data_IF_499740486181
#
_entry.id   IF_499740486181
#
_cell.length_a   1.000
_cell.length_b   1.000
_cell.length_c   1.000
_cell.angle_alpha   90.00
_cell.angle_beta   90.00
_cell.angle_gamma   90.00
#
_symmetry.space_group_name_H-M   'P 1'
#
loop_
_entity.id
_entity.type
_entity.pdbx_description
1 polymer ?
#
# COMPACT_ATOMS: atom_id res chain seq x y z
N UNK A 1 -19.16 23.98 10.21
CA UNK A 1 -19.01 24.31 8.48
C UNK A 1 -18.00 23.36 8.83
N UNK A 2 -17.96 21.95 8.02
CA UNK A 2 -17.28 20.76 7.68
C UNK A 2 -16.38 21.30 6.33
N UNK A 3 -15.01 21.52 7.18
CA UNK A 3 -13.95 21.53 6.12
C UNK A 3 -13.65 20.09 5.27
N UNK A 4 -13.93 20.07 4.05
CA UNK A 4 -13.13 18.79 3.09
C UNK A 4 -11.88 19.11 2.92
N UNK A 5 -11.21 17.86 3.73
CA UNK A 5 -9.65 17.52 3.65
C UNK A 5 -9.94 16.59 2.53
N UNK A 6 -8.31 16.05 2.11
CA UNK A 6 -8.36 15.09 0.96
C UNK A 6 -7.16 13.58 1.76
N UNK A 7 -7.54 12.54 1.38
CA UNK A 7 -6.70 11.53 1.61
C UNK A 7 -6.01 11.01 0.28
N UNK A 8 -4.67 10.57 0.77
CA UNK A 8 -4.23 10.01 -0.61
C UNK A 8 -4.54 8.66 -0.69
N UNK A 9 -5.09 7.39 -1.61
CA UNK A 9 -5.15 6.00 -1.28
C UNK A 9 -3.46 5.54 -2.49
N UNK A 10 -2.86 4.45 -2.21
CA UNK A 10 -1.94 4.16 -2.89
C UNK A 10 -2.55 2.38 -3.20
N UNK A 11 -1.79 2.42 -4.58
CA UNK A 11 -2.24 0.77 -5.06
C UNK A 11 -1.38 0.19 -5.41
N UNK A 12 -0.74 -1.18 -5.08
CA UNK A 12 0.48 -1.81 -4.98
C UNK A 12 0.38 -2.89 -5.33
N UNK A 13 1.09 -3.60 -6.18
CA UNK A 13 0.87 -4.82 -6.96
C UNK A 13 2.28 -5.69 -7.27
N UNK A 14 2.34 -6.57 -6.91
CA UNK A 14 3.72 -7.21 -7.25
C UNK A 14 3.33 -8.55 -7.90
N UNK A 15 3.80 -9.49 -8.49
CA UNK A 15 3.97 -10.73 -9.00
C UNK A 15 4.66 -12.14 -8.12
N UNK A 16 4.22 -12.66 -7.81
CA UNK A 16 4.16 -13.51 -6.73
C UNK A 16 5.13 -14.98 -7.61
N UNK A 17 5.49 -16.00 -6.82
CA UNK A 17 6.22 -16.92 -7.26
C UNK A 17 5.71 -18.08 -7.93
N UNK A 18 4.22 -18.23 -7.31
CA UNK A 18 2.85 -18.88 -8.11
C UNK A 18 2.49 -18.51 -9.54
N UNK A 19 3.14 -17.38 -9.68
CA UNK A 19 2.86 -16.43 -11.52
C UNK A 19 1.30 -16.13 -11.19
N UNK A 20 0.88 -15.67 -9.82
CA UNK A 20 -0.04 -14.78 -9.20
C UNK A 20 0.42 -13.60 -9.13
N UNK A 21 -0.35 -12.54 -9.30
CA UNK A 21 -0.43 -10.92 -9.27
C UNK A 21 -1.13 -10.86 -7.55
N UNK A 22 -0.54 -10.55 -6.70
CA UNK A 22 -1.08 -9.69 -5.30
C UNK A 22 -1.34 -8.66 -5.31
N UNK A 23 -2.27 -7.63 -4.79
CA UNK A 23 -2.68 -6.49 -5.14
C UNK A 23 -3.16 -5.88 -3.75
N UNK A 24 -2.79 -4.40 -3.33
CA UNK A 24 -3.25 -3.81 -2.40
C UNK A 24 -3.73 -2.51 -2.54
N UNK A 25 -5.03 -2.37 -2.06
CA UNK A 25 -5.47 -0.79 -2.37
C UNK A 25 -5.06 -0.41 -0.71
N UNK A 26 -4.52 0.55 -0.39
CA UNK A 26 -4.51 0.80 0.84
C UNK A 26 -4.44 2.90 1.05
N UNK A 27 -5.39 3.22 1.63
CA UNK A 27 -5.60 4.58 2.28
C UNK A 27 -4.87 4.71 3.37
N UNK A 28 -4.10 5.95 3.45
CA UNK A 28 -2.90 6.79 3.61
C UNK A 28 -3.63 7.59 5.68
N UNK A 29 -2.71 7.22 5.89
CA UNK A 29 -3.47 7.67 7.47
C UNK A 29 -3.38 9.57 7.43
N UNK A 30 -3.07 10.29 6.17
CA UNK A 30 -2.45 11.48 6.59
C UNK A 30 -3.44 12.59 5.92
N UNK A 31 -4.09 13.63 6.08
CA UNK A 31 -5.22 14.67 5.51
C UNK A 31 -4.70 15.77 4.99
N UNK A 32 -4.58 16.20 3.91
CA UNK A 32 -4.28 17.12 3.04
C UNK A 32 -5.16 18.26 2.96
N UNK A 33 -4.83 19.74 3.04
CA UNK A 33 -6.06 20.28 2.57
C UNK A 33 -6.33 20.63 1.46
N UNK A 34 -5.55 20.45 0.56
CA UNK A 34 -5.86 20.54 -1.09
C UNK A 34 -5.79 18.89 -1.53
N UNK A 35 -6.37 18.68 -2.86
CA UNK A 35 -6.51 17.17 -3.76
C UNK A 35 -4.91 17.59 -4.13
N UNK A 36 -4.14 18.89 -4.59
CA UNK A 36 -3.41 19.11 -5.30
C UNK A 36 -2.05 18.76 -4.40
N UNK A 37 -2.10 18.65 -3.04
CA UNK A 37 -0.92 18.87 -2.07
C UNK A 37 -1.18 17.29 -2.69
N UNK A 38 -2.10 16.49 -2.16
CA UNK A 38 -2.03 15.04 -1.47
C UNK A 38 -1.47 14.19 -2.93
N UNK A 39 -1.83 14.44 -4.38
CA UNK A 39 -1.41 14.21 -5.83
C UNK A 39 0.05 14.54 -5.59
N UNK A 40 0.83 15.85 -5.51
CA UNK A 40 2.15 16.01 -5.52
C UNK A 40 2.58 14.88 -4.23
N UNK A 41 2.09 14.74 -2.97
CA UNK A 41 2.75 13.89 -2.13
C UNK A 41 3.02 11.96 -2.66
N UNK A 42 2.22 11.80 -3.63
CA UNK A 42 1.97 10.23 -4.16
C UNK A 42 3.39 9.61 -3.93
N UNK A 43 4.79 10.17 -4.31
CA UNK A 43 5.92 10.04 -4.56
C UNK A 43 6.79 9.68 -3.12
N UNK A 44 6.27 10.81 -2.27
CA UNK A 44 6.61 10.32 -0.86
C UNK A 44 6.90 9.27 0.24
N UNK A 45 5.71 8.38 -0.48
CA UNK A 45 5.27 7.24 0.48
C UNK A 45 5.48 5.92 -0.26
N UNK A 46 5.67 5.07 0.09
CA UNK A 46 5.68 3.53 -0.49
C UNK A 46 6.01 2.21 0.91
N UNK A 47 5.62 1.31 0.63
CA UNK A 47 5.25 -0.29 1.38
C UNK A 47 5.93 -1.17 1.09
N UNK A 48 6.30 -1.62 2.39
CA UNK A 48 7.03 -2.90 2.57
C UNK A 48 6.29 -3.62 3.55
N UNK A 49 6.27 -4.81 2.99
CA UNK A 49 5.86 -6.38 3.48
C UNK A 49 6.91 -7.03 4.39
N UNK A 50 6.90 -7.20 5.58
CA UNK A 50 8.42 -7.34 6.41
C UNK A 50 7.71 -8.27 8.07
N UNK A 51 8.41 -8.59 8.64
CA UNK A 51 8.26 -9.16 9.25
C UNK A 51 8.45 -7.96 11.13
N UNK A 52 7.83 -8.47 11.84
CA UNK A 52 7.80 -7.22 13.17
C UNK A 52 7.03 -8.02 14.22
N UNK A 53 8.11 -7.68 14.86
CA UNK A 53 7.74 -9.04 16.23
C UNK A 53 6.84 -10.12 16.26
N UNK A 54 7.89 -11.17 15.03
CA UNK A 54 7.29 -12.32 14.93
C UNK A 54 6.32 -12.73 13.86
N UNK A 55 5.26 -11.80 13.13
CA UNK A 55 4.22 -11.55 12.51
C UNK A 55 4.64 -10.67 11.36
N UNK A 56 4.00 -11.21 10.05
CA UNK A 56 4.37 -10.32 8.75
C UNK A 56 3.30 -9.17 8.81
N UNK A 57 3.77 -8.17 8.48
CA UNK A 57 2.77 -6.74 8.63
C UNK A 57 3.20 -6.38 7.26
N UNK A 58 2.14 -5.24 6.71
CA UNK A 58 2.67 -3.93 6.05
C UNK A 58 2.95 -3.05 6.63
N UNK A 59 3.82 -2.56 6.52
CA UNK A 59 4.28 -0.55 7.00
C UNK A 59 4.59 -0.11 5.88
N UNK A 60 3.85 1.34 6.02
CA UNK A 60 3.44 2.14 5.19
C UNK A 60 4.82 2.98 5.73
N UNK A 61 5.80 3.62 5.06
CA UNK A 61 7.09 4.91 5.34
C UNK A 61 6.44 5.66 4.14
N UNK A 62 7.05 6.75 5.20
CA UNK A 62 6.99 8.17 4.75
C UNK A 62 9.00 8.70 4.06
N UNK A 63 8.97 8.68 2.74
CA UNK A 63 10.34 9.08 2.43
C UNK A 63 10.63 10.51 2.98
N UNK A 64 11.58 10.42 4.26
CA UNK A 64 12.29 11.79 4.74
C UNK A 64 13.26 12.15 3.47
N UNK A 65 13.43 13.47 2.68
CA UNK A 65 14.26 13.52 1.49
C UNK A 65 15.09 14.42 2.08
N UNK A 66 15.96 14.65 3.02
CA UNK A 66 16.88 15.02 3.67
C UNK A 66 17.96 16.23 2.74
N UNK A 67 17.79 17.32 2.01
CA UNK A 67 18.26 18.25 1.21
C UNK A 67 19.23 18.97 1.57
N UNK A 68 19.67 18.45 2.68
CA UNK A 68 20.82 19.30 3.89
C UNK A 68 22.62 19.20 3.78
N UNK A 69 22.12 17.41 3.75
CA UNK A 69 23.37 16.51 3.30
C UNK A 69 23.39 16.15 2.00
N UNK A 70 24.79 16.55 1.53
CA UNK A 70 24.76 16.25 -0.02
C UNK A 70 25.21 14.84 0.02
N UNK A 71 24.28 14.15 0.44
CA UNK A 71 24.30 12.30 0.59
C UNK A 71 22.86 12.02 1.03
N UNK A 72 22.44 11.50 -0.21
CA UNK A 72 21.03 10.80 -0.46
C UNK A 72 20.72 9.96 0.64
N UNK A 73 20.28 10.47 1.77
CA UNK A 73 20.26 9.52 2.88
C UNK A 73 18.63 9.46 2.46
N UNK A 74 17.21 8.83 2.27
CA UNK A 74 16.37 8.40 2.51
C UNK A 74 16.12 7.90 4.12
N UNK A 75 16.09 8.70 4.91
CA UNK A 75 15.43 8.50 6.35
C UNK A 75 13.85 8.15 5.94
N UNK A 76 13.57 7.19 6.16
CA UNK A 76 11.97 6.23 6.17
C UNK A 76 11.61 6.45 7.64
N UNK A 77 10.21 6.93 8.06
CA UNK A 77 9.29 7.02 8.99
C UNK A 77 8.32 6.16 8.41
N UNK A 78 7.82 5.21 9.60
CA UNK A 78 6.92 4.21 9.60
C UNK A 78 5.44 5.19 10.09
N UNK A 79 4.37 5.17 9.03
CA UNK A 79 3.51 6.06 9.51
C UNK A 79 1.85 5.57 9.78
N UNK A 80 2.01 4.23 9.31
CA UNK A 80 1.34 3.57 9.43
C UNK A 80 1.28 1.43 9.23
N UNK A 81 1.66 0.94 10.48
CA UNK A 81 1.39 -0.24 10.36
C UNK A 81 0.29 -1.37 9.97
N UNK A 82 -0.35 -1.89 9.49
CA UNK A 82 -1.28 -2.76 9.19
C UNK A 82 -0.83 -4.33 9.05
N UNK A 83 -1.88 -4.81 10.07
CA UNK A 83 -1.91 -6.16 10.32
C UNK A 83 -2.77 -6.84 9.76
N UNK A 84 -2.22 -8.30 9.27
CA UNK A 84 -3.93 -8.94 8.39
C UNK A 84 -5.19 -9.14 9.02
N UNK A 85 -5.22 -8.68 10.19
CA UNK A 85 -6.38 -9.10 10.64
C UNK A 85 -7.36 -7.46 10.97
N UNK A 86 -6.61 -6.33 10.52
CA UNK A 86 -7.20 -4.74 10.30
C UNK A 86 -7.44 -5.04 8.84
N UNK A 87 -8.49 -6.11 8.61
CA UNK A 87 -9.00 -5.85 7.23
C UNK A 87 -9.57 -4.24 6.48
N UNK A 88 -10.38 -3.99 7.53
CA UNK A 88 -10.92 -2.34 7.33
C UNK A 88 -9.85 -1.51 6.68
N UNK A 89 -8.74 -1.56 7.20
CA UNK A 89 -7.46 -0.88 6.71
C UNK A 89 -6.67 -1.05 5.44
N UNK A 90 -7.16 -1.78 4.70
CA UNK A 90 -6.93 -2.71 3.30
C UNK A 90 -8.04 -3.33 2.26
N UNK A 91 -7.72 -2.61 0.94
CA UNK A 91 -8.33 -3.85 0.20
C UNK A 91 -7.51 -4.78 -0.34
N UNK A 92 -7.63 -5.92 -0.54
CA UNK A 92 -6.52 -7.19 -1.26
C UNK A 92 -7.02 -7.69 -1.89
N UNK A 93 -6.62 -8.10 -3.23
CA UNK A 93 -7.02 -8.71 -4.60
C UNK A 93 -6.03 -9.52 -4.89
N UNK A 94 -5.83 -10.90 -5.55
CA UNK A 94 -5.56 -11.74 -6.13
C UNK A 94 -5.86 -12.11 -7.35
N UNK A 95 -4.94 -12.94 -7.79
CA UNK A 95 -4.97 -13.18 -9.42
C UNK A 95 -5.39 -14.41 -9.33
N UNK A 96 -7.05 -15.00 -10.15
CA UNK A 96 -7.64 -16.35 -9.61
C UNK A 96 -6.31 -17.46 -10.69
N UNK A 97 -6.73 -18.48 -9.44
CA UNK A 97 -6.01 -19.59 -10.17
C UNK A 97 -5.70 -19.94 -11.51
N UNK A 98 -7.20 -20.23 -12.28
CA UNK A 98 -7.37 -20.54 -13.84
C UNK A 98 -7.27 -18.87 -14.66
N UNK A 99 -6.65 -17.97 -14.17
CA UNK A 99 -6.60 -16.51 -14.45
C UNK A 99 -4.91 -16.47 -14.80
N UNK A 100 -4.09 -17.11 -14.23
CA UNK A 100 -2.89 -17.33 -14.23
C UNK A 100 -2.03 -17.48 -15.63
N UNK A 101 -1.56 -17.13 -16.24
CA UNK A 101 -0.82 -17.34 -17.96
C UNK A 101 -1.92 -16.52 -19.03
N UNK A 102 -2.71 -15.51 -18.64
CA UNK A 102 -3.41 -14.76 -19.58
C UNK A 102 -2.59 -13.84 -19.80
N UNK A 103 -2.80 -13.23 -21.57
CA UNK A 103 -1.83 -12.49 -22.17
C UNK A 103 -2.34 -10.46 -21.67
N UNK A 104 -3.83 -10.88 -21.45
CA UNK A 104 -4.23 -9.46 -20.34
C UNK A 104 -5.47 -9.89 -19.51
N UNK A 105 -4.75 -9.31 -18.30
CA UNK A 105 -5.78 -9.96 -17.08
C UNK A 105 -6.77 -7.96 -16.84
N UNK A 106 -7.80 -8.66 -16.80
CA UNK A 106 -9.15 -7.64 -16.77
C UNK A 106 -9.24 -8.11 -15.15
N UNK A 107 -9.12 -7.25 -14.34
CA UNK A 107 -9.23 -7.30 -12.30
C UNK A 107 -10.75 -7.64 -12.14
N UNK A 108 -11.63 -7.25 -12.72
CA UNK A 108 -12.82 -7.37 -12.53
C UNK A 108 -13.22 -9.35 -12.88
N UNK A 109 -12.29 -9.81 -14.07
CA UNK A 109 -12.92 -11.44 -14.10
C UNK A 109 -12.05 -11.82 -13.85
N UNK A 110 -10.60 -11.90 -13.88
CA UNK A 110 -9.18 -12.29 -13.47
C UNK A 110 -8.80 -12.23 -11.94
N UNK A 111 -9.21 -11.25 -11.10
CA UNK A 111 -8.86 -10.99 -9.86
C UNK A 111 -10.20 -11.50 -8.67
N UNK A 112 -9.67 -12.11 -7.60
CA UNK A 112 -10.97 -12.51 -6.79
C UNK A 112 -9.96 -12.16 -5.20
N UNK A 113 -11.18 -11.36 -4.59
CA UNK A 113 -10.67 -11.33 -2.73
C UNK A 113 -9.24 -12.04 -2.35
N UNK A 114 -8.78 -11.13 -1.83
CA UNK A 114 -7.42 -12.55 -0.70
C UNK A 114 -7.86 -12.60 0.21
N UNK A 115 -7.94 -13.74 0.56
CA UNK A 115 -8.21 -14.40 1.79
C UNK A 115 -6.84 -14.83 2.72
N UNK A 116 -5.70 -15.01 2.00
CA UNK A 116 -4.10 -15.56 1.82
C UNK A 116 -3.84 -14.58 3.51
N UNK A 117 -3.09 -15.00 4.30
CA UNK A 117 -2.45 -14.16 5.33
C UNK A 117 -1.26 -14.09 4.70
N UNK A 118 -0.58 -12.82 5.61
CA UNK A 118 0.03 -12.03 5.01
C UNK A 118 1.81 -12.88 5.30
N UNK A 119 1.92 -13.70 6.37
CA UNK A 119 2.80 -14.71 6.17
C UNK A 119 3.02 -15.82 4.83
N UNK A 120 1.69 -16.35 4.70
CA UNK A 120 2.11 -17.05 3.19
C UNK A 120 2.43 -15.77 1.66
N UNK A 121 1.12 -15.29 2.04
CA UNK A 121 1.96 -13.71 0.37
C UNK A 121 3.08 -13.37 0.50
N UNK A 122 4.28 -13.11 1.70
CA UNK A 122 5.50 -12.19 2.01
C UNK A 122 6.10 -13.68 1.31
N UNK A 123 5.81 -14.89 1.75
CA UNK A 123 6.93 -16.15 1.47
C UNK A 123 7.04 -16.33 -0.02
N UNK A 124 5.64 -16.42 -0.88
CA UNK A 124 5.56 -16.01 -2.60
C UNK A 124 5.83 -14.91 -2.97
N UNK A 125 6.17 -13.58 -2.35
CA UNK A 125 6.86 -12.56 -2.67
C UNK A 125 8.35 -12.69 -2.87
N UNK A 126 9.14 -13.48 -1.52
CA UNK A 126 10.27 -13.11 -1.83
C UNK A 126 10.55 -14.56 -0.28
N UNK A 127 11.98 -14.72 -0.92
CA UNK A 127 13.23 -15.87 0.40
C UNK A 127 13.11 -14.60 1.52
N UNK A 128 13.25 -13.65 1.20
CA UNK A 128 13.65 -12.37 2.51
C UNK A 128 12.59 -12.21 3.33
N UNK A 129 12.95 -11.38 4.77
CA UNK A 129 12.48 -11.46 5.59
C UNK A 129 11.91 -10.05 5.15
N UNK A 130 11.87 -9.06 4.21
CA UNK A 130 11.15 -7.86 3.86
C UNK A 130 11.11 -7.94 2.60
N UNK A 131 10.17 -7.25 1.86
CA UNK A 131 9.74 -7.10 0.70
C UNK A 131 9.03 -5.79 0.15
N UNK A 132 9.77 -4.77 -0.69
CA UNK A 132 9.43 -4.16 -1.17
C UNK A 132 8.15 -3.72 -2.18
N UNK A 133 7.04 -3.43 -1.53
CA UNK A 133 5.72 -3.58 -2.34
C UNK A 133 5.67 -2.42 -3.69
N UNK A 134 5.56 -3.04 -4.78
CA UNK A 134 5.52 -1.93 -6.34
C UNK A 134 4.52 -0.93 -6.27
N UNK A 135 4.52 -0.03 -5.82
CA UNK A 135 3.26 1.61 -6.33
C UNK A 135 3.00 1.22 -7.51
N UNK A 136 1.92 0.94 -8.37
CA UNK A 136 1.04 1.31 -9.65
C UNK A 136 0.44 2.37 -10.09
N UNK A 137 -0.22 2.53 -8.49
CA UNK A 137 -1.43 4.16 -9.34
C UNK A 137 -1.04 4.53 -7.18
N UNK A 138 -2.25 5.50 -7.91
CA UNK A 138 -2.88 6.28 -6.94
C UNK A 138 -4.16 7.24 -6.89
N UNK A 139 -4.94 7.33 -5.72
CA UNK A 139 -6.39 7.97 -5.60
C UNK A 139 -6.20 9.10 -4.88
N UNK A 140 -7.13 9.90 -4.67
CA UNK A 140 -7.58 10.95 -3.86
C UNK A 140 -8.74 10.83 -3.04
N UNK A 141 -9.11 10.43 -2.03
CA UNK A 141 -10.74 10.34 -1.73
C UNK A 141 -10.86 11.80 -1.03
N UNK A 142 -11.84 12.47 -1.36
CA UNK A 142 -12.05 13.63 0.02
C UNK A 142 -13.07 13.21 1.10
N UNK A 143 -12.47 13.40 2.23
CA UNK A 143 -13.03 13.48 3.93
C UNK A 143 -13.47 14.39 4.64
N UNK A 144 -14.97 14.52 5.15
CA UNK A 144 -15.09 15.39 5.93
C UNK A 144 -14.20 15.41 7.61
N UNK A 145 -13.46 16.56 7.65
CA UNK A 145 -12.56 16.81 8.94
C UNK A 145 -14.05 17.19 9.60
N UNK A 146 -13.82 15.91 10.60
CA UNK A 146 -14.55 15.82 11.95
C UNK A 146 -13.91 17.16 13.17
N UNK A 147 -15.05 17.77 13.31
CA UNK A 147 -14.86 19.02 14.28
C UNK A 147 -15.06 18.83 15.39
N UNK A 148 -13.84 18.47 15.93
CA UNK A 148 -14.17 18.33 17.07
C UNK A 148 -14.14 19.52 18.14
N UNK A 149 -15.78 19.41 18.07
CA UNK A 149 -16.27 20.17 19.35
C UNK A 149 -16.05 20.15 20.53
#
# INVERSE_FOLDING_TARGET
MNKIKYKLGLYFSDRMYDDRDISFSILLPIEFNTEKKAIASSGCFFAKMEYLYGEVVINIYEKNIDFESKKFKINSKIIKTIRWQNYYSYTCSITKKESIGKLCNDPFIDEEPCSEKFEVILKNLTSKRSFLLQNLSYWVEPVFAKINS
#
